data_IF_449912891940
#
_entry.id   IF_449912891940
#
_cell.length_a   1.000
_cell.length_b   1.000
_cell.length_c   1.000
_cell.angle_alpha   90.00
_cell.angle_beta   90.00
_cell.angle_gamma   90.00
#
_symmetry.space_group_name_H-M   'P 1'
#
loop_
_entity.id
_entity.type
_entity.pdbx_description
1 polymer ?
#
# COMPACT_ATOMS: atom_id res chain seq x y z
N UNK A 1 -10.66 30.09 14.60
CA UNK A 1 -10.07 28.19 14.85
C UNK A 1 -8.60 29.09 14.42
N UNK A 2 -8.46 30.21 14.17
CA UNK A 2 -7.30 30.50 13.83
C UNK A 2 -5.63 30.01 14.65
N UNK A 3 -5.46 29.27 15.66
CA UNK A 3 -4.68 28.40 15.98
C UNK A 3 -4.54 26.60 15.23
N UNK A 4 -5.37 26.49 14.64
CA UNK A 4 -5.04 25.00 14.45
C UNK A 4 -4.09 25.22 13.19
N UNK A 5 -3.50 24.36 13.27
CA UNK A 5 -2.25 23.72 12.86
C UNK A 5 -1.20 22.39 13.13
N UNK A 6 -1.02 21.96 12.14
CA UNK A 6 -0.04 20.66 12.96
C UNK A 6 1.53 21.44 12.96
N UNK A 7 1.74 20.44 14.20
CA UNK A 7 3.11 20.55 14.69
C UNK A 7 4.42 19.94 14.33
N UNK A 8 3.74 18.06 13.44
CA UNK A 8 4.47 17.63 12.56
C UNK A 8 4.12 17.18 11.55
N UNK A 9 4.90 16.82 10.62
CA UNK A 9 4.38 15.91 9.29
C UNK A 9 4.00 15.14 9.36
N UNK A 10 2.18 14.81 9.57
CA UNK A 10 2.05 13.28 9.81
C UNK A 10 2.66 12.48 8.72
N UNK A 11 2.10 10.84 9.40
CA UNK A 11 2.73 10.23 8.03
C UNK A 11 1.39 9.18 8.51
N UNK A 12 1.33 8.15 7.32
CA UNK A 12 0.82 6.67 7.01
C UNK A 12 1.13 5.88 7.96
N UNK A 13 -0.17 5.45 8.56
CA UNK A 13 0.97 3.91 9.49
C UNK A 13 -1.08 3.40 9.62
N UNK A 14 -0.91 1.80 9.06
CA UNK A 14 -1.46 0.71 9.14
C UNK A 14 -1.31 -0.43 9.42
N UNK A 15 -2.25 -1.39 9.94
CA UNK A 15 -1.54 -2.75 10.12
C UNK A 15 -2.65 -3.73 10.26
N UNK A 16 -2.67 -4.88 10.22
CA UNK A 16 -3.13 -6.20 9.88
C UNK A 16 -2.57 -7.37 10.25
N UNK A 17 -3.31 -7.76 11.14
CA UNK A 17 -3.02 -9.15 11.48
C UNK A 17 -3.21 -10.26 10.22
N UNK A 18 -2.11 -11.42 9.29
CA UNK A 18 -2.52 -12.25 8.58
C UNK A 18 -2.48 -13.20 8.95
N UNK A 19 -3.48 -14.38 8.82
CA UNK A 19 -3.35 -15.69 9.63
C UNK A 19 -2.93 -17.03 8.76
N UNK A 20 -0.84 -16.10 7.97
CA UNK A 20 -0.82 -16.96 7.20
C UNK A 20 0.72 -16.56 7.49
N UNK A 21 1.66 -17.93 7.16
CA UNK A 21 3.23 -17.85 7.25
C UNK A 21 3.20 -16.30 6.25
N UNK A 22 4.61 -15.76 6.99
CA UNK A 22 5.33 -14.96 6.45
C UNK A 22 5.35 -14.95 5.09
N UNK A 23 6.15 -16.19 4.65
CA UNK A 23 6.87 -16.17 3.46
C UNK A 23 5.27 -15.82 2.56
N UNK A 24 4.40 -16.68 2.86
CA UNK A 24 3.26 -16.95 2.11
C UNK A 24 2.60 -14.79 1.80
N UNK A 25 2.52 -14.27 3.13
CA UNK A 25 2.28 -13.10 2.83
C UNK A 25 3.41 -12.26 2.22
N UNK A 26 4.57 -12.30 2.31
CA UNK A 26 5.54 -11.43 1.85
C UNK A 26 5.69 -11.78 0.20
N UNK A 27 4.98 -13.02 -0.05
CA UNK A 27 5.18 -13.37 -1.27
C UNK A 27 4.36 -12.33 -2.30
N UNK A 28 2.93 -12.23 -1.26
CA UNK A 28 1.71 -11.58 -2.10
C UNK A 28 1.68 -10.19 -2.42
N UNK A 29 2.89 -9.74 -1.90
CA UNK A 29 3.13 -7.84 -1.90
C UNK A 29 4.35 -8.25 -3.10
N UNK A 30 5.32 -9.01 -3.69
CA UNK A 30 6.39 -8.84 -4.78
C UNK A 30 5.95 -9.57 -5.43
N UNK A 31 4.98 -10.68 -5.53
CA UNK A 31 4.56 -11.46 -7.14
C UNK A 31 3.22 -10.69 -7.07
N UNK A 32 3.13 -10.24 -8.60
CA UNK A 32 2.02 -9.58 -9.08
C UNK A 32 0.90 -10.32 -9.63
N UNK A 33 1.65 -11.56 -9.68
CA UNK A 33 0.59 -12.80 -10.10
C UNK A 33 -1.03 -13.25 -8.92
N UNK A 34 0.05 -12.57 -7.63
CA UNK A 34 -0.90 -12.57 -6.44
C UNK A 34 -1.77 -10.92 -6.08
N UNK A 35 -0.29 -10.18 -5.95
CA UNK A 35 -0.90 -8.58 -5.67
C UNK A 35 -2.09 -7.87 -6.59
N UNK A 36 -2.11 -8.80 -8.36
CA UNK A 36 -3.25 -8.11 -8.49
C UNK A 36 -4.69 -8.62 -8.55
N UNK A 37 -4.73 -9.15 -7.47
CA UNK A 37 -5.89 -10.20 -7.05
C UNK A 37 -6.47 -9.09 -5.67
N UNK A 38 -5.72 -8.14 -5.20
CA UNK A 38 -6.33 -7.48 -4.19
C UNK A 38 -5.94 -5.97 -4.39
N UNK A 39 -5.04 -5.65 -5.05
CA UNK A 39 -4.57 -4.17 -5.34
C UNK A 39 -4.68 -3.68 -6.43
N UNK A 40 -3.45 -3.09 -7.07
CA UNK A 40 -3.46 -2.71 -8.45
C UNK A 40 -3.92 -3.71 -9.30
N UNK A 41 -4.07 -3.68 -10.63
CA UNK A 41 -4.57 -4.26 -11.92
C UNK A 41 -3.42 -5.24 -12.47
N UNK A 42 -2.37 -4.72 -12.83
CA UNK A 42 -1.47 -4.96 -13.71
C UNK A 42 0.00 -4.55 -13.20
N UNK A 43 1.06 -5.31 -13.26
CA UNK A 43 2.50 -4.85 -12.72
C UNK A 43 3.75 -5.31 -14.29
N UNK A 44 4.44 -4.53 -14.50
CA UNK A 44 5.34 -4.42 -15.45
C UNK A 44 6.45 -5.86 -14.95
N UNK A 45 6.84 -6.42 -13.74
CA UNK A 45 7.63 -7.07 -13.10
C UNK A 45 7.28 -7.69 -11.85
N UNK A 46 8.09 -8.25 -10.96
CA UNK A 46 8.19 -8.77 -9.45
C UNK A 46 8.81 -7.17 -9.30
N UNK A 47 8.93 -7.54 -8.14
CA UNK A 47 9.39 -6.11 -7.28
C UNK A 47 10.62 -7.17 -6.58
N UNK A 48 11.83 -6.15 -7.22
CA UNK A 48 13.34 -6.77 -6.64
C UNK A 48 14.19 -5.43 -6.53
N UNK A 49 15.06 -5.10 -5.83
CA UNK A 49 15.86 -3.72 -5.50
C UNK A 49 16.31 -3.22 -6.55
N UNK A 50 16.52 -2.14 -6.57
CA UNK A 50 16.65 -1.17 -7.90
C UNK A 50 16.20 -1.75 -8.97
N UNK A 51 15.28 -2.54 -9.25
CA UNK A 51 14.54 -2.85 -10.85
C UNK A 51 13.05 -2.20 -10.40
N UNK A 52 12.83 -0.62 -11.17
CA UNK A 52 11.81 0.34 -11.52
C UNK A 52 10.69 -0.97 -11.59
N UNK A 53 9.09 -0.85 -11.78
CA UNK A 53 8.36 -1.25 -12.29
C UNK A 53 7.23 -0.45 -12.24
N UNK A 54 6.32 -0.79 -13.48
CA UNK A 54 4.94 0.00 -13.45
C UNK A 54 4.01 -0.59 -12.65
N UNK A 55 3.08 0.09 -12.07
CA UNK A 55 1.90 -0.48 -11.64
C UNK A 55 0.74 0.33 -12.17
N UNK A 56 -0.13 -0.62 -12.73
CA UNK A 56 -1.13 -0.10 -13.34
C UNK A 56 -2.50 -0.08 -12.63
N UNK A 57 -3.52 0.89 -12.24
CA UNK A 57 -5.46 0.68 -12.11
C UNK A 57 -6.09 0.70 -12.97
N UNK A 58 -6.41 -0.15 -13.70
CA UNK A 58 -6.80 0.16 -14.93
C UNK A 58 -8.24 0.24 -15.27
N UNK A 59 -8.96 0.15 -13.72
CA UNK A 59 -10.24 0.79 -13.22
C UNK A 59 -10.24 2.44 -13.39
N UNK A 60 -9.56 3.28 -13.05
CA UNK A 60 -8.75 4.48 -12.75
C UNK A 60 -8.38 4.82 -13.84
N UNK A 61 -7.88 4.31 -14.73
CA UNK A 61 -7.06 4.46 -16.23
C UNK A 61 -5.02 4.95 -15.50
N UNK A 62 -5.30 5.07 -14.17
CA UNK A 62 -3.82 5.09 -13.81
C UNK A 62 -2.68 4.31 -14.01
N UNK A 63 -1.25 4.69 -14.10
CA UNK A 63 0.11 3.99 -13.85
C UNK A 63 0.55 4.84 -13.09
N UNK A 64 1.72 4.11 -12.57
CA UNK A 64 2.33 4.99 -11.16
C UNK A 64 3.87 3.76 -12.00
N UNK A 65 5.21 4.67 -12.00
CA UNK A 65 6.32 3.80 -11.65
C UNK A 65 6.64 3.87 -10.19
N UNK A 66 7.35 2.80 -10.00
CA UNK A 66 7.13 2.71 -8.85
C UNK A 66 9.00 1.79 -8.39
N UNK A 67 9.77 2.66 -7.39
CA UNK A 67 11.15 2.31 -7.31
C UNK A 67 10.98 1.24 -6.00
N UNK A 68 12.13 -0.01 -6.68
CA UNK A 68 11.89 -0.65 -4.80
C UNK A 68 13.32 -0.25 -4.64
N UNK A 69 13.37 0.18 -3.55
CA UNK A 69 14.95 0.67 -2.36
C UNK A 69 14.95 -0.71 -2.08
N UNK A 70 14.39 -1.39 -0.89
CA UNK A 70 14.98 -2.45 -0.11
C UNK A 70 14.09 -3.59 -0.08
N UNK A 71 14.59 -4.34 -0.40
CA UNK A 71 13.74 -6.06 -0.79
C UNK A 71 14.40 -7.15 0.13
N UNK A 72 14.10 -7.17 1.59
CA UNK A 72 14.62 -7.81 2.38
C UNK A 72 13.55 -8.84 2.96
N UNK A 73 13.43 -10.51 2.36
CA UNK A 73 12.83 -11.12 2.11
C UNK A 73 12.47 -11.96 3.66
N UNK A 74 10.86 -11.68 3.20
CA UNK A 74 10.42 -12.02 4.86
C UNK A 74 10.53 -11.02 5.78
N UNK A 75 10.63 -10.03 5.60
CA UNK A 75 10.88 -8.88 6.55
C UNK A 75 10.26 -7.69 6.12
N UNK A 76 10.87 -7.19 5.10
CA UNK A 76 10.71 -5.84 4.49
C UNK A 76 10.97 -5.40 3.18
N UNK A 77 10.07 -4.76 2.73
CA UNK A 77 9.73 -3.90 1.52
C UNK A 77 9.83 -2.26 1.85
N UNK A 78 10.44 -1.49 1.21
CA UNK A 78 10.98 -0.33 0.56
C UNK A 78 10.73 0.17 -0.30
N UNK A 79 9.91 1.45 -0.92
CA UNK A 79 9.21 1.50 -1.91
C UNK A 79 9.25 3.30 -2.31
N UNK A 80 9.76 3.70 -3.63
CA UNK A 80 9.84 5.12 -4.09
C UNK A 80 8.48 5.42 -4.71
N UNK A 81 7.80 5.88 -4.33
CA UNK A 81 6.71 6.41 -6.05
C UNK A 81 6.39 7.98 -5.71
N UNK A 82 6.05 8.63 -6.95
CA UNK A 82 5.22 9.80 -6.83
C UNK A 82 4.10 9.82 -6.45
N UNK A 83 4.30 10.77 -5.31
CA UNK A 83 3.08 11.92 -4.81
C UNK A 83 2.32 12.76 -5.21
N UNK A 84 1.23 13.14 -4.78
CA UNK A 84 0.49 14.43 -4.73
C UNK A 84 2.03 15.68 -5.30
N UNK A 85 2.59 15.66 -4.19
CA UNK A 85 3.27 17.10 -4.29
C UNK A 85 5.14 16.63 -4.06
N UNK A 86 4.94 15.47 -4.20
CA UNK A 86 6.27 14.97 -5.19
C UNK A 86 6.42 13.56 -4.04
N UNK A 87 7.64 12.81 -4.65
CA UNK A 87 7.89 11.58 -3.88
C UNK A 87 7.62 11.24 -2.65
N UNK A 88 6.90 10.00 -2.36
CA UNK A 88 6.76 9.55 -0.94
C UNK A 88 7.57 8.17 -1.09
N UNK A 89 7.74 7.76 0.29
CA UNK A 89 8.65 6.36 0.89
C UNK A 89 7.28 5.26 1.44
N UNK A 90 7.38 4.15 0.94
CA UNK A 90 6.20 3.62 1.36
C UNK A 90 7.25 2.31 2.02
N UNK A 91 6.68 2.07 3.34
CA UNK A 91 7.58 0.68 3.69
C UNK A 91 6.51 -0.25 3.99
N UNK A 92 6.40 -1.64 4.14
CA UNK A 92 5.99 -2.91 4.88
C UNK A 92 6.86 -3.32 6.05
N UNK A 93 6.86 -3.97 6.66
CA UNK A 93 7.23 -4.84 7.38
C UNK A 93 6.19 -5.95 7.86
N UNK A 94 7.12 -6.83 7.98
CA UNK A 94 6.18 -8.23 7.95
C UNK A 94 7.11 -9.22 9.07
N UNK A 95 5.62 -9.23 10.48
CA UNK A 95 6.63 -9.75 12.12
C UNK A 95 5.85 -10.96 12.21
N UNK A 96 6.36 -12.12 11.71
CA UNK A 96 6.14 -13.66 12.34
C UNK A 96 5.59 -13.64 13.50
N UNK A 97 4.43 -14.68 14.03
CA UNK A 97 3.96 -14.31 15.63
C UNK A 97 4.66 -15.53 15.72
N UNK A 98 4.28 -16.05 16.94
CA UNK A 98 4.65 -17.57 17.53
C UNK A 98 3.46 -18.27 16.77
N UNK A 99 3.03 -18.33 16.93
CA UNK A 99 1.55 -18.83 16.05
C UNK A 99 1.28 -19.29 14.36
N UNK A 100 2.57 -18.89 14.02
CA UNK A 100 2.38 -18.97 12.70
C UNK A 100 1.91 -18.02 11.92
N UNK A 101 0.85 -16.79 12.61
CA UNK A 101 0.36 -15.66 11.72
C UNK A 101 1.76 -14.65 11.46
N UNK A 102 1.35 -13.75 10.73
CA UNK A 102 2.45 -12.57 10.36
C UNK A 102 1.47 -11.30 10.78
N UNK A 103 2.00 -10.30 10.96
CA UNK A 103 1.56 -8.90 11.16
C UNK A 103 2.38 -8.18 10.01
N UNK A 104 1.13 -7.35 9.65
CA UNK A 104 1.66 -6.89 8.45
C UNK A 104 1.57 -5.04 8.92
N UNK A 105 2.59 -4.14 8.81
CA UNK A 105 2.31 -3.01 8.96
C UNK A 105 2.77 -2.39 7.28
N UNK A 106 2.21 -1.43 7.52
CA UNK A 106 2.15 -0.39 6.05
C UNK A 106 2.52 1.27 6.70
N UNK A 107 3.63 1.87 6.29
CA UNK A 107 3.83 3.28 6.35
C UNK A 107 3.94 3.94 5.03
N UNK A 108 3.55 5.26 5.41
CA UNK A 108 4.06 5.96 4.44
C UNK A 108 4.06 7.57 4.57
N UNK A 109 5.62 8.00 3.58
CA UNK A 109 5.97 9.40 4.58
C UNK A 109 6.65 10.06 3.42
N UNK A 110 6.95 11.35 3.98
CA UNK A 110 7.18 12.12 2.81
C UNK A 110 6.07 13.30 2.51
N UNK A 111 4.89 13.03 2.86
CA UNK A 111 4.11 14.31 2.58
C UNK A 111 4.68 15.12 2.81
N UNK A 112 3.86 16.18 1.37
CA UNK A 112 4.52 17.62 1.72
C UNK A 112 3.10 18.63 1.41
N UNK A 113 3.00 20.26 1.52
CA UNK A 113 2.45 20.46 1.11
C UNK A 113 1.89 21.56 2.35
N UNK A 114 0.62 22.25 2.57
CA UNK A 114 0.20 22.96 3.93
C UNK A 114 -0.47 21.99 4.38
N UNK A 115 -1.15 22.22 5.87
CA UNK A 115 -1.68 21.37 7.10
C UNK A 115 -3.05 20.61 6.02
N UNK A 116 -3.94 21.35 5.33
CA UNK A 116 -4.86 20.41 4.68
C UNK A 116 -4.47 19.71 3.39
N UNK A 117 -3.76 19.79 2.95
CA UNK A 117 -3.30 19.13 1.89
C UNK A 117 -2.37 17.98 2.51
N UNK A 118 -1.95 18.10 3.68
CA UNK A 118 -1.12 17.18 4.43
C UNK A 118 -2.28 16.16 5.03
N UNK A 119 -3.22 17.01 5.40
CA UNK A 119 -4.29 15.61 6.34
C UNK A 119 -5.08 14.86 5.32
N UNK A 120 -5.31 15.90 4.18
CA UNK A 120 -6.17 15.11 3.02
C UNK A 120 -5.24 13.74 2.55
N UNK A 121 -3.71 13.89 2.29
CA UNK A 121 -2.68 12.66 1.90
C UNK A 121 -3.16 11.92 2.57
N UNK A 122 -3.00 11.82 4.04
CA UNK A 122 -2.57 11.16 5.24
C UNK A 122 -4.07 9.89 5.67
N UNK A 123 -4.91 10.77 5.17
CA UNK A 123 -6.08 10.38 5.24
C UNK A 123 -6.67 9.13 4.22
N UNK A 124 -6.37 9.60 2.76
CA UNK A 124 -6.53 9.12 1.64
C UNK A 124 -5.36 7.86 1.72
N UNK A 125 -4.35 8.26 1.91
CA UNK A 125 -3.41 6.69 1.96
C UNK A 125 -3.43 5.71 3.19
N UNK A 126 -4.00 6.16 4.10
CA UNK A 126 -4.66 5.52 5.12
C UNK A 126 -5.90 4.59 5.13
N UNK A 127 -6.57 5.34 4.51
CA UNK A 127 -7.78 4.53 3.57
C UNK A 127 -7.47 3.55 2.91
N UNK A 128 -6.70 3.56 1.55
CA UNK A 128 -6.39 3.00 0.77
C UNK A 128 -5.83 1.80 0.79
N UNK A 129 -4.23 1.94 1.77
CA UNK A 129 -3.72 0.66 2.46
C UNK A 129 -4.59 0.40 3.34
N UNK A 130 -5.41 0.74 4.02
CA UNK A 130 -5.97 -0.30 5.17
C UNK A 130 -7.33 -1.14 3.72
N UNK A 131 -7.93 -0.39 3.16
CA UNK A 131 -8.58 -2.04 2.30
C UNK A 131 -8.05 -2.39 1.69
N UNK A 132 -6.40 -2.54 1.28
CA UNK A 132 -5.40 -3.55 0.48
C UNK A 132 -5.37 -4.48 1.91
N UNK A 133 -5.18 -4.09 2.88
CA UNK A 133 -4.71 -5.26 3.83
C UNK A 133 -6.17 -6.08 4.05
N UNK A 134 -7.14 -5.47 4.15
CA UNK A 134 -8.29 -6.28 4.27
C UNK A 134 -8.83 -6.68 3.17
N UNK A 135 -8.49 -6.84 1.76
CA UNK A 135 -8.46 -7.37 0.59
C UNK A 135 -7.53 -8.57 0.25
N UNK A 136 -6.06 -8.28 1.38
CA UNK A 136 -5.30 -9.37 1.33
C UNK A 136 -5.80 -10.61 2.34
N UNK A 137 -6.24 -9.67 3.07
CA UNK A 137 -6.23 -10.97 4.17
C UNK A 137 -8.07 -11.69 3.60
N UNK A 138 -8.66 -11.30 3.14
CA UNK A 138 -9.73 -12.29 2.67
C UNK A 138 -9.21 -12.81 1.32
N UNK A 139 -8.06 -12.68 0.95
CA UNK A 139 -7.80 -13.22 -0.31
C UNK A 139 -6.84 -14.63 0.15
N UNK A 140 -6.03 -14.59 0.89
CA UNK A 140 -4.80 -15.35 1.58
C UNK A 140 -5.77 -16.28 2.87
N UNK A 141 -6.67 -15.88 3.33
CA UNK A 141 -7.35 -16.38 4.81
C UNK A 141 -8.63 -17.88 3.92
N UNK A 142 -9.36 -16.48 2.85
CA UNK A 142 -10.24 -17.24 2.71
C UNK A 142 -10.48 -17.66 0.95
N UNK A 143 -9.83 -17.14 0.09
CA UNK A 143 -9.59 -17.23 -1.06
C UNK A 143 -10.85 -16.39 -1.97
N UNK A 144 -10.45 -15.42 -1.50
CA UNK A 144 -11.88 -14.78 -1.64
C UNK A 144 -11.50 -13.40 -2.65
N UNK A 145 -12.01 -12.27 -3.46
CA UNK A 145 -11.29 -11.58 -4.36
C UNK A 145 -12.46 -10.69 -4.05
N UNK A 146 -12.52 -9.48 -3.28
CA UNK A 146 -13.67 -8.68 -2.97
C UNK A 146 -13.44 -7.25 -3.30
N UNK A 147 -12.56 -7.02 -4.28
CA UNK A 147 -12.90 -5.71 -5.66
C UNK A 147 -12.55 -4.49 -4.38
N UNK A 148 -11.91 -4.93 -3.33
CA UNK A 148 -12.00 -3.05 -2.42
C UNK A 148 -11.53 -1.85 -3.36
N UNK A 149 -10.57 -2.14 -3.56
CA UNK A 149 -10.07 -1.03 -4.77
C UNK A 149 -10.90 -0.57 -5.54
N UNK A 150 -11.10 -1.16 -6.35
CA UNK A 150 -12.56 -1.00 -7.71
C UNK A 150 -13.59 -0.54 -6.71
N UNK A 151 -13.66 -1.10 -6.00
CA UNK A 151 -15.27 -0.96 -5.85
C UNK A 151 -15.58 0.46 -4.46
N UNK A 152 -13.92 1.16 -4.34
CA UNK A 152 -14.54 2.17 -3.27
C UNK A 152 -14.43 3.61 -4.05
N UNK A 153 -14.36 3.73 -5.50
CA UNK A 153 -14.99 4.55 -5.85
C UNK A 153 -15.00 4.23 -7.56
N UNK A 154 -16.05 3.90 -7.29
CA UNK A 154 -17.19 2.79 -8.68
C UNK A 154 -17.32 3.55 -9.90
N UNK A 155 -17.12 4.96 -9.86
CA UNK A 155 -17.16 5.74 -11.22
C UNK A 155 -16.41 6.64 -11.23
N UNK A 156 -15.06 6.21 -10.87
CA UNK A 156 -13.91 6.85 -11.02
C UNK A 156 -13.76 8.26 -9.69
N UNK A 157 -11.99 8.37 -9.23
CA UNK A 157 -11.23 8.70 -8.32
C UNK A 157 -12.08 10.08 -8.46
N UNK A 158 -12.30 10.63 -9.50
CA UNK A 158 -13.03 12.10 -9.50
C UNK A 158 -13.86 12.84 -9.42
N UNK A 159 -14.92 11.75 -9.38
CA UNK A 159 -16.35 11.84 -9.04
C UNK A 159 -17.00 11.68 -7.44
N UNK A 160 -15.48 11.11 -7.02
CA UNK A 160 -16.01 11.43 -5.36
C UNK A 160 -14.85 12.01 -4.73
#
# INVERSE_FOLDING_TARGET
MDNLRLTHVPMTRTGMLIRKPVADVFEAFVNPDITTKFWFTKSSGRLEAGQPVQWDWDMYGISVPVTPKIIEPNARIVIEWPGHHGPTTVEWTFAPQTDGTTFVRITEAGFTGDGDELVKQVTDSTQGFSLVLAGLKALLEHHVRLNLVADRYPKGIEAH
#
